data_IF_646718939905
#
_entry.id   IF_646718939905
#
_cell.length_a   1.000
_cell.length_b   1.000
_cell.length_c   1.000
_cell.angle_alpha   90.00
_cell.angle_beta   90.00
_cell.angle_gamma   90.00
#
_symmetry.space_group_name_H-M   'P 1'
#
loop_
_entity.id
_entity.type
_entity.pdbx_description
1 polymer ?
#
# COMPACT_ATOMS: atom_id res chain seq x y z
N UNK A 1 -19.07 -1.64 -5.01
CA UNK A 1 -17.79 -2.52 -5.08
C UNK A 1 -16.79 -1.73 -5.43
N UNK A 2 -16.31 -1.03 -4.30
CA UNK A 2 -14.56 -0.06 -4.50
C UNK A 2 -14.10 -1.01 -4.43
N UNK A 3 -12.97 -0.75 -4.98
CA UNK A 3 -11.50 -1.28 -5.06
C UNK A 3 -10.70 -0.46 -5.14
N UNK A 4 -9.68 -1.08 -4.05
CA UNK A 4 -8.14 -0.43 -4.32
C UNK A 4 -6.97 -1.38 -4.67
N UNK A 5 -6.43 -1.23 -5.28
CA UNK A 5 -4.97 -1.74 -5.35
C UNK A 5 -3.82 -0.89 -4.86
N UNK A 6 -3.11 -1.66 -3.93
CA UNK A 6 -1.52 -1.04 -3.51
C UNK A 6 -0.98 -2.27 -3.76
N UNK A 7 -0.03 -1.31 -4.85
CA UNK A 7 1.26 -2.03 -5.29
C UNK A 7 2.57 -1.36 -3.92
N UNK A 8 3.38 -2.17 -3.35
CA UNK A 8 4.51 -1.92 -2.23
C UNK A 8 5.53 -2.88 -2.38
N UNK A 9 7.00 -1.86 -2.32
CA UNK A 9 7.58 -3.00 -2.68
C UNK A 9 7.90 -4.23 -1.11
N UNK A 10 8.48 -4.93 -1.25
CA UNK A 10 8.06 -6.19 -0.91
C UNK A 10 9.04 -6.22 0.49
N UNK A 11 8.30 -6.48 1.68
CA UNK A 11 9.30 -6.47 3.27
C UNK A 11 9.06 -4.93 3.47
N UNK A 12 8.44 -4.35 2.51
CA UNK A 12 8.36 -2.91 2.77
C UNK A 12 7.61 -2.20 4.50
N UNK A 13 6.04 -2.94 4.43
CA UNK A 13 5.55 -3.27 5.82
C UNK A 13 5.60 -3.87 6.42
N UNK A 14 5.27 -3.96 7.60
CA UNK A 14 4.62 -5.24 9.02
C UNK A 14 3.29 -5.56 8.49
N UNK A 15 3.10 -7.11 8.90
CA UNK A 15 2.21 -7.74 8.38
C UNK A 15 0.48 -6.55 9.46
N UNK A 16 0.86 -6.27 10.43
CA UNK A 16 0.28 -4.83 11.20
C UNK A 16 -0.25 -3.40 10.34
N UNK A 17 0.83 -3.47 9.64
CA UNK A 17 0.53 -1.79 8.86
C UNK A 17 -0.34 -2.35 7.46
N UNK A 18 0.34 -3.17 6.96
CA UNK A 18 -1.10 -3.54 5.89
C UNK A 18 -2.07 -4.38 6.08
N UNK A 19 -2.63 -4.81 7.70
CA UNK A 19 -4.06 -4.47 7.74
C UNK A 19 -4.60 -3.58 8.28
N UNK A 20 -4.12 -2.27 8.86
CA UNK A 20 -4.04 -1.07 9.03
C UNK A 20 -4.52 -0.54 7.61
N UNK A 21 -3.71 -0.63 6.39
CA UNK A 21 -3.79 0.18 4.96
C UNK A 21 -5.61 -0.70 4.60
N UNK A 22 -5.79 -2.14 4.61
CA UNK A 22 -6.76 -2.45 4.34
C UNK A 22 -8.09 -1.91 5.13
N UNK A 23 -8.25 -1.87 6.72
CA UNK A 23 -8.70 -1.32 7.18
C UNK A 23 -9.45 0.41 6.90
N UNK A 24 -8.67 1.28 6.67
CA UNK A 24 -8.48 2.57 6.84
C UNK A 24 -8.82 2.80 4.74
N UNK A 25 -8.43 2.11 3.96
CA UNK A 25 -8.95 1.96 2.61
C UNK A 25 -10.68 1.73 2.77
N UNK A 26 -10.90 1.04 3.59
CA UNK A 26 -12.61 0.50 3.31
C UNK A 26 -12.97 1.68 4.48
N UNK A 27 -12.50 2.40 5.24
CA UNK A 27 -13.30 3.45 6.32
C UNK A 27 -13.42 4.55 5.11
N UNK A 28 -12.48 4.91 4.31
CA UNK A 28 -12.51 6.64 3.21
C UNK A 28 -13.52 5.66 2.18
N UNK A 29 -13.53 4.34 1.73
CA UNK A 29 -14.69 4.12 0.81
C UNK A 29 -15.66 4.25 1.36
N UNK A 30 -15.91 4.35 2.66
CA UNK A 30 -17.40 4.05 3.70
C UNK A 30 -17.84 5.53 3.41
N UNK A 31 -16.80 6.40 3.75
CA UNK A 31 -16.79 7.70 4.51
C UNK A 31 -17.26 8.67 2.69
N UNK A 32 -16.92 7.88 1.66
CA UNK A 32 -16.97 8.87 0.41
C UNK A 32 -18.50 8.25 -0.31
N UNK A 33 -18.31 7.43 -0.07
CA UNK A 33 -19.63 6.30 -1.19
C UNK A 33 -20.52 5.72 -0.07
N UNK A 34 -20.76 6.28 1.03
CA UNK A 34 -21.61 5.60 2.23
C UNK A 34 -21.30 4.50 2.57
N UNK A 35 -21.77 3.82 3.78
CA UNK A 35 -21.64 2.55 4.92
C UNK A 35 -22.15 1.35 4.06
N UNK A 36 -22.94 1.23 3.09
CA UNK A 36 -23.39 0.46 1.81
C UNK A 36 -22.39 0.11 0.96
N UNK A 37 -21.22 1.10 1.14
CA UNK A 37 -20.12 0.33 0.02
C UNK A 37 -19.05 -0.44 1.20
N UNK A 38 -18.82 -0.38 2.04
CA UNK A 38 -18.22 -1.06 3.04
C UNK A 38 -18.16 -2.82 2.89
N UNK A 39 -19.44 -3.26 2.60
CA UNK A 39 -19.20 -5.29 2.81
C UNK A 39 -18.87 -5.57 1.30
N UNK A 40 -18.66 -4.74 0.14
CA UNK A 40 -18.52 -4.85 -0.86
C UNK A 40 -17.00 -4.11 -1.27
N UNK A 41 -16.85 -3.30 -0.41
CA UNK A 41 -15.08 -2.70 -0.81
C UNK A 41 -13.87 -4.03 -0.95
N UNK A 42 -13.26 -4.11 -1.48
CA UNK A 42 -12.16 -5.05 -2.18
C UNK A 42 -10.53 -4.04 -1.81
N UNK A 43 -9.83 -4.40 -1.03
CA UNK A 43 -8.27 -4.08 -0.90
C UNK A 43 -7.20 -4.74 -1.18
N UNK A 44 -6.60 -5.10 -2.19
CA UNK A 44 -5.59 -5.55 -2.67
C UNK A 44 -3.90 -5.20 -2.55
N UNK A 45 -3.20 -5.28 -1.71
CA UNK A 45 -2.06 -5.55 -1.47
C UNK A 45 -1.03 -6.41 -2.18
N UNK A 46 -0.30 -5.98 -3.02
CA UNK A 46 0.32 -6.70 -3.72
C UNK A 46 2.16 -5.90 -3.52
N UNK A 47 2.91 -7.10 -3.14
CA UNK A 47 4.50 -7.22 -2.74
C UNK A 47 5.15 -7.40 -4.37
N UNK A 48 5.83 -5.70 -4.75
CA UNK A 48 6.72 -6.13 -5.74
C UNK A 48 8.04 -6.53 -5.14
N UNK A 49 8.65 -7.45 -5.60
CA UNK A 49 10.44 -8.31 -5.48
C UNK A 49 11.38 -6.64 -5.59
N UNK A 50 11.82 -6.83 -4.58
CA UNK A 50 13.19 -5.57 -4.38
C UNK A 50 13.88 -6.18 -5.87
N UNK A 51 14.19 -4.33 -6.29
CA UNK A 51 14.61 -3.66 -7.71
C UNK A 51 13.21 -3.88 -8.89
N UNK A 52 12.31 -3.95 -8.46
CA UNK A 52 11.01 -3.92 -9.16
C UNK A 52 10.42 -2.76 -9.46
N UNK A 53 10.70 -1.58 -8.52
CA UNK A 53 10.22 -0.07 -8.30
C UNK A 53 11.20 0.83 -9.34
N UNK A 54 11.07 1.57 -10.12
CA UNK A 54 12.08 2.54 -10.32
C UNK A 54 11.66 4.12 -10.45
N UNK A 55 12.38 4.92 -10.22
CA UNK A 55 12.19 6.49 -10.36
C UNK A 55 13.71 6.77 -10.99
N UNK A 56 13.04 7.35 -12.12
CA UNK A 56 14.18 8.56 -12.76
C UNK A 56 15.19 7.49 -13.68
N UNK A 57 14.78 5.92 -14.11
CA UNK A 57 15.85 5.20 -14.57
C UNK A 57 16.39 4.26 -13.07
N UNK A 58 16.40 4.81 -12.24
CA UNK A 58 17.17 4.53 -10.67
C UNK A 58 15.92 2.90 -10.64
N UNK A 59 16.16 1.78 -10.66
CA UNK A 59 15.94 0.49 -9.97
C UNK A 59 16.19 0.69 -8.23
N UNK A 60 14.87 0.98 -7.58
CA UNK A 60 14.86 0.87 -6.18
C UNK A 60 15.04 -0.10 -5.53
N UNK A 61 15.80 0.20 -4.70
CA UNK A 61 15.85 -1.18 -3.52
C UNK A 61 15.42 -1.23 -2.23
N UNK A 62 14.89 -1.82 -1.28
CA UNK A 62 14.49 -1.58 -0.03
C UNK A 62 15.72 -0.95 0.77
N UNK A 63 16.77 -1.37 0.52
CA UNK A 63 17.67 -0.41 1.63
C UNK A 63 17.63 0.59 1.02
N UNK A 64 17.54 0.96 -0.23
CA UNK A 64 17.31 2.61 -0.72
C UNK A 64 16.15 3.65 -0.05
N UNK A 65 15.14 2.63 0.00
CA UNK A 65 13.50 3.46 0.74
C UNK A 65 13.85 3.33 2.11
N UNK A 66 14.48 2.43 2.76
CA UNK A 66 15.12 2.85 3.92
C UNK A 66 16.00 3.65 4.76
N UNK A 67 16.45 4.19 4.00
CA UNK A 67 17.77 4.82 3.90
C UNK A 67 17.72 6.55 3.74
N UNK A 68 16.40 6.35 3.18
CA UNK A 68 15.61 7.63 2.89
C UNK A 68 14.88 8.31 4.19
N UNK A 69 14.02 6.97 4.76
CA UNK A 69 13.74 7.71 6.03
C UNK A 69 14.18 7.78 6.99
N UNK A 70 15.30 7.61 7.18
CA UNK A 70 16.41 8.38 8.65
C UNK A 70 17.18 9.60 8.75
N UNK A 71 16.42 9.89 6.74
CA UNK A 71 17.22 11.18 6.86
C UNK A 71 16.04 12.34 6.53
N UNK A 72 15.23 12.36 7.15
CA UNK A 72 14.19 13.06 7.16
C UNK A 72 13.63 13.45 8.77
#
# INVERSE_FOLDING_TARGET
MPFANFKVPAGSLTAEQTKTLIARTTDLYAEIYGEAARPTTLVLVEEVPDGGWGIAGTALTLSMIQSRHDQG
#
